data_IF_850906307708
#
_entry.id   IF_850906307708
#
_cell.length_a   1.000
_cell.length_b   1.000
_cell.length_c   1.000
_cell.angle_alpha   90.00
_cell.angle_beta   90.00
_cell.angle_gamma   90.00
#
_symmetry.space_group_name_H-M   'P 1'
#
loop_
_entity.id
_entity.type
_entity.pdbx_description
1 polymer ?
#
# COMPACT_ATOMS: atom_id res chain seq x y z
N UNK A 1 64.12 40.25 -27.60
CA UNK A 1 63.75 40.31 -25.90
C UNK A 1 62.15 40.67 -25.75
N UNK A 2 61.35 40.12 -26.07
CA UNK A 2 59.68 40.01 -25.86
C UNK A 2 59.25 39.08 -25.87
N UNK A 3 59.68 38.25 -24.96
CA UNK A 3 58.70 36.28 -25.11
C UNK A 3 58.35 35.92 -23.90
N UNK A 4 58.69 36.71 -22.68
CA UNK A 4 58.47 35.89 -21.11
C UNK A 4 58.21 36.23 -20.08
N UNK A 5 57.08 37.22 -20.58
CA UNK A 5 55.91 37.34 -18.90
C UNK A 5 54.34 37.24 -19.62
N UNK A 6 54.43 35.86 -20.83
CA UNK A 6 52.38 35.88 -20.66
C UNK A 6 52.51 33.89 -19.56
N UNK A 7 53.61 33.52 -18.63
CA UNK A 7 53.37 31.99 -18.28
C UNK A 7 52.96 32.48 -16.63
N UNK A 8 53.11 33.46 -15.39
CA UNK A 8 52.95 33.99 -14.36
C UNK A 8 51.35 34.02 -14.35
N UNK A 9 50.60 34.16 -15.01
CA UNK A 9 49.25 34.71 -14.60
C UNK A 9 47.77 33.38 -14.61
N UNK A 10 48.24 32.26 -14.86
CA UNK A 10 47.33 30.71 -15.03
C UNK A 10 47.26 30.27 -13.90
N UNK A 11 48.79 30.34 -12.64
CA UNK A 11 48.69 29.62 -11.87
C UNK A 11 47.87 29.91 -10.43
N UNK A 12 46.91 31.59 -10.23
CA UNK A 12 46.35 31.91 -8.88
C UNK A 12 45.18 31.65 -8.80
N UNK A 13 44.41 30.77 -9.67
CA UNK A 13 42.97 30.40 -9.90
C UNK A 13 42.47 29.30 -9.05
N UNK A 14 43.47 28.15 -8.70
CA UNK A 14 43.08 26.63 -7.99
C UNK A 14 43.04 26.76 -6.85
N UNK A 15 43.04 27.82 -5.77
CA UNK A 15 43.36 27.77 -4.26
C UNK A 15 41.76 28.31 -4.20
N UNK A 16 41.32 28.46 -4.62
CA UNK A 16 39.62 29.26 -3.74
C UNK A 16 38.27 28.34 -3.99
N UNK A 17 38.43 26.84 -3.64
CA UNK A 17 37.89 25.77 -3.82
C UNK A 17 38.02 24.69 -2.83
N UNK A 18 38.38 25.18 -1.37
CA UNK A 18 38.63 24.04 -0.09
C UNK A 18 38.76 24.84 0.77
N UNK A 19 37.28 25.67 1.50
CA UNK A 19 36.72 25.65 2.57
C UNK A 19 35.43 26.29 2.29
N UNK A 20 34.44 24.80 1.48
CA UNK A 20 33.29 24.56 2.02
C UNK A 20 32.97 23.71 3.77
N UNK A 21 33.32 24.66 4.70
CA UNK A 21 32.80 23.87 5.36
C UNK A 21 31.74 23.01 5.45
N UNK A 22 31.62 21.65 4.85
CA UNK A 22 30.40 20.89 4.98
C UNK A 22 29.91 21.20 6.49
N UNK A 23 29.02 22.50 6.32
CA UNK A 23 28.03 22.08 7.58
C UNK A 23 27.79 20.75 7.65
N UNK A 24 27.85 20.01 8.94
CA UNK A 24 27.44 18.69 9.70
C UNK A 24 26.05 19.27 9.11
N UNK A 25 25.01 18.87 8.44
CA UNK A 25 23.63 19.31 9.03
C UNK A 25 23.35 18.58 10.05
N UNK A 26 22.92 19.83 10.85
CA UNK A 26 22.60 18.94 12.47
C UNK A 26 21.39 18.17 12.10
N UNK A 27 21.83 16.90 12.64
CA UNK A 27 21.07 15.63 12.30
C UNK A 27 19.72 16.05 13.56
N UNK A 28 19.13 16.58 13.09
CA UNK A 28 17.92 17.16 13.85
C UNK A 28 17.06 15.87 14.44
N UNK A 29 16.95 15.85 15.47
CA UNK A 29 16.25 14.78 15.74
C UNK A 29 16.17 13.24 15.45
N UNK A 30 16.75 12.64 15.71
CA UNK A 30 16.55 11.06 14.98
C UNK A 30 15.67 10.70 14.41
N UNK A 31 15.60 10.59 13.18
CA UNK A 31 14.31 10.26 12.41
C UNK A 31 13.69 9.04 12.60
N UNK A 32 12.82 9.26 13.68
CA UNK A 32 11.66 8.01 14.20
C UNK A 32 11.16 7.46 13.06
N UNK A 33 10.99 7.59 12.36
CA UNK A 33 10.00 7.47 10.70
C UNK A 33 11.28 6.29 10.03
N UNK A 34 12.57 6.34 10.47
CA UNK A 34 13.53 5.33 9.79
C UNK A 34 12.95 3.71 10.25
N UNK A 35 13.35 3.01 9.23
CA UNK A 35 13.21 1.94 9.76
C UNK A 35 13.62 0.52 8.37
N UNK A 36 13.33 -0.50 8.47
CA UNK A 36 13.74 -1.44 7.19
C UNK A 36 12.87 -2.35 6.86
N UNK A 37 13.10 -2.50 5.36
CA UNK A 37 12.12 -3.28 4.48
C UNK A 37 12.24 -4.78 4.89
N UNK A 38 11.48 -5.36 4.59
CA UNK A 38 11.64 -6.81 4.35
C UNK A 38 10.39 -7.20 3.46
N UNK A 39 10.66 -8.45 2.12
CA UNK A 39 9.94 -8.82 1.82
C UNK A 39 9.33 -10.89 1.77
N UNK A 40 9.96 -10.99 3.37
CA UNK A 40 9.99 -12.39 3.06
C UNK A 40 10.39 -12.58 5.11
N UNK A 41 9.22 -12.22 5.19
CA UNK A 41 8.90 -11.97 6.88
C UNK A 41 7.43 -13.13 7.56
N UNK A 42 7.20 -13.22 8.92
CA UNK A 42 5.95 -13.87 8.80
C UNK A 42 5.04 -12.86 8.72
N UNK A 43 4.83 -11.29 8.61
CA UNK A 43 4.10 -10.70 8.47
C UNK A 43 3.42 -10.38 6.54
N UNK A 44 4.39 -10.45 5.97
CA UNK A 44 4.32 -10.77 4.18
C UNK A 44 3.53 -12.03 3.95
N UNK A 45 4.13 -13.35 4.83
CA UNK A 45 3.56 -14.48 4.43
C UNK A 45 2.35 -14.32 4.76
N UNK A 46 1.52 -13.84 6.03
CA UNK A 46 -0.13 -14.11 6.59
C UNK A 46 -0.86 -12.73 5.62
N UNK A 47 0.05 -11.59 5.24
CA UNK A 47 -0.50 -10.95 4.13
C UNK A 47 -0.84 -11.75 2.86
N UNK A 48 0.02 -12.55 2.28
CA UNK A 48 -0.34 -13.46 0.82
C UNK A 48 -1.59 -14.54 1.34
N UNK A 49 -1.41 -15.01 2.48
CA UNK A 49 -2.62 -16.17 2.57
C UNK A 49 -3.95 -15.01 2.72
N UNK A 50 -3.98 -14.18 3.25
CA UNK A 50 -4.96 -13.06 3.29
C UNK A 50 -5.36 -12.96 1.90
N UNK A 51 -4.10 -12.61 1.06
CA UNK A 51 -5.27 -12.21 -0.78
C UNK A 51 -5.43 -13.56 -1.33
N UNK A 52 -4.83 -14.55 -0.96
CA UNK A 52 -5.07 -15.93 -1.64
C UNK A 52 -6.44 -16.90 -1.23
N UNK A 53 -6.47 -15.97 0.43
CA UNK A 53 -8.22 -16.27 0.72
C UNK A 53 -9.30 -15.70 0.42
N UNK A 54 -9.07 -14.22 0.22
CA UNK A 54 -9.69 -12.95 -0.39
C UNK A 54 -10.08 -13.98 -2.52
N UNK A 55 -9.01 -14.25 -2.65
CA UNK A 55 -9.54 -15.10 -4.52
C UNK A 55 -10.47 -16.14 -4.30
N UNK A 56 -10.27 -16.80 -3.35
CA UNK A 56 -10.76 -17.93 -2.70
C UNK A 56 -12.66 -18.36 -2.42
N UNK A 57 -12.59 -17.03 -1.65
CA UNK A 57 -13.85 -16.71 -0.75
C UNK A 57 -13.86 -17.08 0.36
N UNK A 58 -12.88 -17.36 0.90
CA UNK A 58 -12.04 -17.91 2.62
C UNK A 58 -12.20 -16.83 3.14
N UNK A 59 -12.71 -16.98 4.49
CA UNK A 59 -12.43 -15.97 5.16
C UNK A 59 -11.74 -16.68 6.57
N UNK A 60 -11.20 -17.89 6.70
CA UNK A 60 -11.03 -18.48 7.88
C UNK A 60 -9.60 -17.85 8.78
N UNK A 61 -8.78 -17.51 7.32
CA UNK A 61 -7.40 -16.72 7.93
C UNK A 61 -7.41 -15.49 8.35
N UNK A 62 -9.04 -14.38 8.35
CA UNK A 62 -9.08 -13.37 8.90
C UNK A 62 -9.26 -13.52 10.56
N UNK A 63 -9.81 -14.37 10.62
CA UNK A 63 -10.32 -14.68 12.05
C UNK A 63 -9.12 -14.49 12.73
N UNK A 64 -7.65 -15.33 12.34
CA UNK A 64 -6.98 -15.48 12.77
C UNK A 64 -6.07 -14.55 12.79
N UNK A 65 -5.86 -13.31 11.86
CA UNK A 65 -4.86 -12.20 11.55
C UNK A 65 -5.67 -10.97 11.75
N UNK A 66 -6.51 -10.77 11.54
CA UNK A 66 -7.51 -9.44 11.72
C UNK A 66 -7.73 -9.82 13.25
N UNK A 67 -8.19 -8.16 13.67
CA UNK A 67 -8.18 -8.04 15.21
C UNK A 67 -9.82 -7.80 14.91
N UNK A 68 -10.69 -7.68 15.94
CA UNK A 68 -12.63 -7.41 15.70
C UNK A 68 -12.44 -6.23 15.79
N UNK A 69 -11.47 -5.10 16.27
CA UNK A 69 -11.74 -4.29 16.29
C UNK A 69 -11.04 -3.51 14.99
N UNK A 70 -11.07 -3.74 13.81
CA UNK A 70 -10.16 -3.28 12.77
C UNK A 70 -10.19 -2.19 12.24
N UNK A 71 -9.99 -1.18 11.90
CA UNK A 71 -10.32 0.11 11.82
C UNK A 71 -9.97 0.11 10.02
N UNK A 72 -10.49 -0.04 9.28
CA UNK A 72 -10.01 -0.18 7.71
C UNK A 72 -10.99 1.03 7.01
N UNK A 73 -9.50 1.89 5.75
CA UNK A 73 -10.70 2.46 5.29
C UNK A 73 -10.37 2.21 4.02
N UNK A 74 -11.36 2.27 3.18
CA UNK A 74 -11.83 2.59 1.60
C UNK A 74 -12.11 3.64 1.07
N UNK A 75 -11.32 3.34 -0.05
CA UNK A 75 -12.11 4.93 -0.97
C UNK A 75 -13.37 4.93 -1.22
N UNK A 76 -13.63 3.39 -1.82
CA UNK A 76 -15.41 2.92 -2.28
C UNK A 76 -16.54 3.45 -0.84
N UNK A 77 -15.84 3.02 0.23
CA UNK A 77 -16.73 3.38 1.84
C UNK A 77 -16.78 4.83 2.14
N UNK A 78 -15.57 5.74 1.74
CA UNK A 78 -15.22 6.84 2.31
C UNK A 78 -16.55 7.88 1.54
N UNK A 79 -16.59 7.92 -0.10
CA UNK A 79 -17.13 8.45 -0.90
C UNK A 79 -18.47 8.73 -0.44
N UNK A 80 -19.43 9.10 0.52
CA UNK A 80 -20.60 9.20 0.83
C UNK A 80 -21.57 10.21 0.27
N UNK A 81 -20.78 11.46 -0.74
CA UNK A 81 -21.65 11.46 -1.85
C UNK A 81 -21.79 10.80 -3.12
N UNK A 82 -22.41 9.63 -3.07
CA UNK A 82 -22.96 8.69 -4.47
C UNK A 82 -23.57 7.68 -3.91
N UNK A 83 -24.33 8.04 -3.38
CA UNK A 83 -25.65 7.13 -3.53
C UNK A 83 -25.62 5.57 -3.48
N UNK A 84 -24.54 4.93 -3.30
CA UNK A 84 -24.33 3.55 -2.81
C UNK A 84 -24.03 2.90 -2.02
N UNK A 85 -24.77 3.16 -1.09
CA UNK A 85 -24.44 2.69 0.73
C UNK A 85 -24.48 1.09 0.99
N UNK A 86 -23.21 0.79 0.37
CA UNK A 86 -22.75 -0.50 0.92
C UNK A 86 -22.36 -0.52 2.42
N UNK A 87 -23.62 -1.05 3.37
CA UNK A 87 -23.54 -0.57 5.08
C UNK A 87 -22.03 -1.95 5.25
N UNK A 88 -20.95 -1.36 5.47
CA UNK A 88 -19.95 -1.72 5.74
C UNK A 88 -20.00 -1.63 7.38
N UNK A 89 -20.45 -2.76 8.26
CA UNK A 89 -20.26 -3.07 9.69
C UNK A 89 -19.30 -2.74 10.35
N UNK A 90 -17.77 -2.42 10.28
CA UNK A 90 -16.64 -1.99 10.49
C UNK A 90 -16.06 -3.36 11.23
N UNK A 91 -14.67 -2.96 11.48
CA UNK A 91 -14.15 -4.44 12.02
C UNK A 91 -13.80 -5.42 11.06
N UNK A 92 -13.55 -6.72 11.70
CA UNK A 92 -13.10 -7.94 11.09
C UNK A 92 -14.50 -8.27 10.21
N UNK A 93 -16.05 -8.41 10.98
CA UNK A 93 -16.93 -8.65 10.29
C UNK A 93 -17.25 -7.93 9.07
N UNK A 94 -17.23 -6.29 8.81
CA UNK A 94 -17.07 -5.44 8.15
C UNK A 94 -15.90 -6.24 6.77
N UNK A 95 -14.36 -6.28 6.84
CA UNK A 95 -13.66 -7.18 6.33
C UNK A 95 -14.05 -8.38 5.65
N UNK A 96 -15.00 -9.52 6.46
CA UNK A 96 -15.54 -10.52 5.97
C UNK A 96 -16.35 -10.19 4.50
N UNK A 97 -17.40 -9.00 5.57
CA UNK A 97 -18.73 -8.71 4.14
C UNK A 97 -18.49 -7.91 3.22
N UNK A 98 -17.08 -7.67 2.79
CA UNK A 98 -16.31 -7.02 1.47
C UNK A 98 -16.39 -7.61 0.58
N UNK A 99 -15.18 -8.84 1.44
CA UNK A 99 -15.10 -10.14 0.46
C UNK A 99 -16.36 -11.13 -0.25
N UNK A 100 -16.96 -10.93 0.87
CA UNK A 100 -18.08 -11.22 0.12
C UNK A 100 -18.98 -10.89 -0.85
N UNK A 101 -19.26 -9.48 -0.88
CA UNK A 101 -19.96 -8.75 -1.83
C UNK A 101 -19.22 -8.04 -2.82
N UNK A 102 -17.72 -8.87 -2.82
CA UNK A 102 -16.86 -8.94 -4.12
C UNK A 102 -17.47 -9.48 -4.93
N UNK A 103 -17.37 -11.34 -4.22
CA UNK A 103 -17.95 -12.07 -4.68
C UNK A 103 -19.12 -12.44 -5.09
N UNK A 104 -20.19 -11.74 -4.64
CA UNK A 104 -21.34 -11.48 -5.21
C UNK A 104 -21.61 -11.16 -6.41
N UNK A 105 -20.34 -9.99 -6.49
CA UNK A 105 -20.73 -9.11 -8.15
C UNK A 105 -19.73 -9.93 -8.84
N UNK A 106 -18.55 -10.29 -8.63
CA UNK A 106 -17.68 -10.97 -9.62
C UNK A 106 -17.67 -12.61 -9.55
N UNK A 107 -17.11 -13.40 -10.52
CA UNK A 107 -16.11 -14.45 -10.75
C UNK A 107 -15.06 -14.28 -11.27
N UNK A 108 -13.62 -15.44 -11.13
CA UNK A 108 -12.39 -15.59 -11.12
C UNK A 108 -11.58 -14.66 -10.87
N UNK A 109 -12.03 -14.14 -9.70
CA UNK A 109 -11.30 -12.73 -8.50
C UNK A 109 -9.84 -13.65 -8.59
N UNK A 110 -8.84 -12.47 -9.13
CA UNK A 110 -7.34 -13.23 -8.78
C UNK A 110 -6.56 -11.77 -8.19
N UNK A 111 -5.96 -12.18 -8.07
CA UNK A 111 -4.67 -10.83 -7.29
C UNK A 111 -3.48 -11.40 -7.03
N UNK A 112 -2.49 -10.51 -7.70
CA UNK A 112 -0.73 -10.84 -7.84
C UNK A 112 -0.21 -10.58 -6.62
N UNK A 113 0.59 -11.90 -6.09
CA UNK A 113 0.98 -11.29 -4.71
C UNK A 113 2.50 -11.26 -4.10
N UNK A 114 2.85 -10.98 -5.51
CA UNK A 114 4.55 -10.93 -5.88
C UNK A 114 5.11 -9.80 -4.85
N UNK A 115 4.19 -8.65 -4.65
CA UNK A 115 5.20 -7.22 -4.11
C UNK A 115 4.27 -6.82 -3.14
N UNK A 116 4.89 -7.58 -1.56
CA UNK A 116 4.33 -7.34 -0.73
C UNK A 116 5.63 -7.10 0.50
N UNK A 117 5.27 -6.04 1.38
CA UNK A 117 6.87 -5.69 1.83
C UNK A 117 6.36 -5.44 3.45
N UNK A 118 7.43 -5.28 4.18
CA UNK A 118 7.14 -5.36 5.57
C UNK A 118 8.09 -4.11 5.67
N UNK A 119 7.51 -2.73 6.48
CA UNK A 119 8.42 -2.00 7.42
C UNK A 119 7.92 -2.45 8.56
N UNK A 120 9.34 -1.96 9.40
CA UNK A 120 9.09 -1.90 10.93
C UNK A 120 9.99 -0.93 10.91
N UNK A 121 10.08 0.26 11.85
CA UNK A 121 10.24 1.65 12.02
C UNK A 121 11.18 1.54 13.22
N UNK A 122 12.25 2.81 13.63
CA UNK A 122 12.53 2.73 14.33
C UNK A 122 11.93 2.84 16.55
N UNK A 123 10.90 3.36 15.78
CA UNK A 123 10.22 3.24 17.23
C UNK A 123 9.18 2.22 17.34
N UNK A 124 9.33 0.92 16.38
CA UNK A 124 8.45 0.05 16.84
C UNK A 124 6.98 0.16 15.89
N UNK A 125 6.38 0.41 15.60
CA UNK A 125 5.51 0.61 14.14
C UNK A 125 5.88 -0.01 13.23
N UNK A 126 4.57 -1.41 13.03
CA UNK A 126 4.83 -2.31 11.86
C UNK A 126 3.76 -2.69 11.04
N UNK A 127 4.32 -2.26 9.43
CA UNK A 127 3.40 -1.94 8.58
C UNK A 127 3.64 -3.01 7.09
N UNK A 128 2.71 -3.76 6.78
CA UNK A 128 2.98 -4.33 5.29
C UNK A 128 2.19 -3.65 4.07
N UNK A 129 2.95 -3.16 3.55
CA UNK A 129 2.02 -2.37 2.04
C UNK A 129 2.33 -3.93 1.40
N UNK A 130 0.74 -3.78 0.02
CA UNK A 130 0.97 -4.80 -0.85
C UNK A 130 0.62 -3.89 -1.99
N UNK A 131 1.04 -4.20 -2.99
CA UNK A 131 0.89 -3.53 -4.47
C UNK A 131 0.98 -4.49 -5.87
N UNK A 132 -0.45 -4.49 -6.25
CA UNK A 132 -0.31 -5.73 -7.18
C UNK A 132 -1.89 -5.06 -7.75
N UNK A 133 -1.85 -6.52 -8.48
CA UNK A 133 -3.38 -6.22 -9.56
C UNK A 133 -4.61 -7.12 -9.25
N UNK A 134 -5.38 -6.56 -9.12
CA UNK A 134 -6.85 -7.37 -8.95
C UNK A 134 -7.44 -7.43 -10.33
N UNK A 135 -7.49 -8.97 -10.48
CA UNK A 135 -8.50 -8.90 -11.69
C UNK A 135 -9.79 -9.61 -11.69
N UNK A 136 -10.76 -9.79 -12.41
CA UNK A 136 -12.43 -10.37 -11.90
C UNK A 136 -13.28 -10.17 -13.40
N UNK A 137 -14.46 -11.25 -13.13
CA UNK A 137 -15.14 -10.98 -14.37
C UNK A 137 -16.72 -10.60 -13.75
N UNK A 138 -17.06 -9.15 -14.22
CA UNK A 138 -18.74 -9.11 -13.76
C UNK A 138 -19.93 -9.93 -14.00
N UNK A 139 -20.42 -10.35 -12.95
CA UNK A 139 -21.45 -11.44 -13.42
C UNK A 139 -22.47 -10.98 -13.76
N UNK A 140 -22.86 -9.67 -13.92
CA UNK A 140 -23.97 -8.60 -14.69
C UNK A 140 -23.22 -8.39 -15.86
N UNK A 141 -22.53 -7.10 -15.58
CA UNK A 141 -21.75 -6.78 -17.10
C UNK A 141 -21.05 -8.03 -18.09
N UNK A 142 -20.71 -8.97 -17.78
CA UNK A 142 -19.99 -9.99 -18.18
C UNK A 142 -18.63 -9.33 -18.22
N UNK A 143 -18.42 -8.31 -18.18
CA UNK A 143 -16.93 -7.73 -18.99
C UNK A 143 -15.94 -8.16 -17.57
N UNK A 144 -14.91 -8.46 -18.30
CA UNK A 144 -13.71 -8.50 -17.47
C UNK A 144 -13.26 -7.53 -17.34
N UNK A 145 -12.32 -7.02 -15.84
CA UNK A 145 -11.89 -6.34 -15.41
C UNK A 145 -10.70 -6.33 -14.54
N UNK A 146 -9.57 -5.14 -14.82
CA UNK A 146 -8.39 -5.40 -13.71
C UNK A 146 -8.06 -3.88 -13.25
N UNK A 147 -7.50 -3.94 -12.11
CA UNK A 147 -7.37 -2.77 -11.29
C UNK A 147 -5.93 -2.70 -10.92
N UNK A 148 -5.12 -1.86 -10.81
CA UNK A 148 -4.18 -2.02 -9.87
C UNK A 148 -4.45 -1.11 -8.44
N UNK A 149 -4.16 -2.21 -7.55
CA UNK A 149 -4.31 -1.92 -6.23
C UNK A 149 -3.26 -1.80 -5.46
N UNK A 150 -3.27 -0.83 -4.32
CA UNK A 150 -2.41 -0.71 -2.89
C UNK A 150 -2.91 -0.71 -1.79
N UNK A 151 -2.25 -1.57 -0.95
CA UNK A 151 -3.31 -2.03 0.05
C UNK A 151 -2.07 -2.07 1.72
N UNK A 152 -2.34 -1.69 2.65
CA UNK A 152 -1.24 -1.29 4.03
C UNK A 152 -2.16 -1.88 5.09
N UNK A 153 -1.21 -2.60 5.88
CA UNK A 153 -1.42 -3.22 7.21
C UNK A 153 -0.60 -3.13 8.38
N UNK A 154 -1.55 -2.31 9.35
CA UNK A 154 -0.62 -1.92 10.48
C UNK A 154 -0.85 -3.31 11.72
N UNK A 155 -0.04 -3.77 12.40
CA UNK A 155 0.27 -4.96 13.25
C UNK A 155 0.11 -4.14 14.40
N UNK A 156 -0.50 -4.94 15.71
CA UNK A 156 -0.31 -4.93 16.80
C UNK A 156 0.19 -6.03 17.54
N UNK A 157 1.41 -6.96 17.73
CA UNK A 157 1.58 -8.16 18.07
C UNK A 157 1.66 -9.14 16.44
N UNK A 158 0.82 -9.67 16.66
CA UNK A 158 0.35 -11.32 15.43
C UNK A 158 -0.61 -11.06 14.75
N UNK A 159 -1.83 -9.08 15.32
CA UNK A 159 -2.89 -8.61 14.39
C UNK A 159 -2.74 -7.78 13.59
N UNK A 160 -3.31 -7.62 13.08
CA UNK A 160 -3.83 -6.61 11.53
C UNK A 160 -5.06 -5.50 12.46
N UNK A 161 -4.76 -4.58 13.08
CA UNK A 161 -5.68 -3.60 13.65
C UNK A 161 -6.06 -2.54 13.02
N UNK A 162 -5.00 -1.96 11.98
CA UNK A 162 -5.32 -0.32 10.97
C UNK A 162 -5.27 -0.94 9.71
N UNK A 163 -5.33 -0.45 8.65
CA UNK A 163 -4.92 -0.62 7.51
C UNK A 163 -6.10 0.43 6.33
N UNK A 164 -6.22 0.00 5.13
CA UNK A 164 -6.55 0.96 4.24
C UNK A 164 -6.22 0.39 2.58
N UNK A 165 -7.01 0.69 1.32
CA UNK A 165 -6.54 0.26 0.47
C UNK A 165 -7.17 1.16 -0.53
N UNK A 166 -6.34 1.42 -1.44
CA UNK A 166 -6.47 2.43 -3.04
C UNK A 166 -6.84 1.63 -4.07
N UNK A 167 -7.64 1.91 -5.01
CA UNK A 167 -8.10 1.30 -6.31
C UNK A 167 -9.11 2.11 -7.10
N UNK A 168 -8.94 1.92 -7.87
CA UNK A 168 -10.13 2.55 -8.71
C UNK A 168 -11.69 2.06 -8.64
N UNK A 169 -12.39 2.88 -8.36
CA UNK A 169 -13.86 1.55 -7.84
C UNK A 169 -14.68 1.90 -8.73
N UNK A 170 -14.36 2.78 -10.00
CA UNK A 170 -15.38 2.71 -11.28
C UNK A 170 -15.75 1.63 -11.85
N UNK A 171 -15.28 0.15 -11.47
CA UNK A 171 -15.56 -0.71 -12.42
C UNK A 171 -16.54 -1.60 -11.03
N UNK A 172 -16.12 -1.53 -9.95
CA UNK A 172 -17.26 -2.05 -8.99
C UNK A 172 -18.21 -1.05 -8.87
N UNK A 173 -18.47 -0.05 -9.01
CA UNK A 173 -19.77 0.94 -9.43
C UNK A 173 -20.75 0.21 -10.47
N UNK A 174 -20.32 0.23 -12.07
CA UNK A 174 -20.79 -0.29 -13.01
C UNK A 174 -21.22 -1.53 -12.80
N UNK A 175 -20.67 -2.72 -11.99
CA UNK A 175 -21.08 -3.99 -11.59
C UNK A 175 -22.04 -3.86 -10.50
N UNK A 176 -21.85 -3.13 -9.23
CA UNK A 176 -23.03 -2.93 -8.62
C UNK A 176 -24.35 -1.88 -9.48
N UNK A 177 -24.20 -1.02 -9.75
CA UNK A 177 -25.44 -0.61 -11.06
C UNK A 177 -25.82 -1.43 -11.58
N UNK A 178 -24.76 -2.49 -12.36
CA UNK A 178 -25.89 -3.53 -13.38
C UNK A 178 -26.32 -4.64 -12.43
N UNK A 179 -26.15 -4.81 -11.56
CA UNK A 179 -26.80 -5.75 -10.28
C UNK A 179 -28.33 -5.37 -9.95
N UNK A 180 -28.88 -3.82 -10.14
CA UNK A 180 -29.48 -3.79 -9.57
C UNK A 180 -30.86 -3.34 -10.42
N UNK A 181 -30.30 -3.63 -11.66
CA UNK A 181 -31.55 -4.00 -13.02
C UNK A 181 -32.32 -5.42 -12.90
#
# INVERSE_FOLDING_TARGET
MKKLILCFLVSASLIACTNQETKKAETSEEDKDTGTWTSLDAKTIKVRQLLESYSKNDSSIVYEIIADTLKFSDQFSNNQENDVTIVNPGGRVGFVQDTRNAHQLFSDISLTTDNIRTFVSKNGVTATGWWGMWSGTGKFTKNKSTTPVHAYFYWKDDKIISGGRFFDPTLLREEFAASQK
#
